data_IF_523710903758
#
_entry.id   IF_523710903758
#
_cell.length_a   1.000
_cell.length_b   1.000
_cell.length_c   1.000
_cell.angle_alpha   90.00
_cell.angle_beta   90.00
_cell.angle_gamma   90.00
#
_symmetry.space_group_name_H-M   'P 1'
#
loop_
_entity.id
_entity.type
_entity.pdbx_description
1 polymer ?
#
# COMPACT_ATOMS: atom_id res chain seq x y z
N UNK A 1 23.16 -14.69 -26.05
CA UNK A 1 21.93 -15.37 -25.71
C UNK A 1 21.79 -14.61 -24.71
N UNK A 2 22.37 -14.67 -23.72
CA UNK A 2 22.60 -13.87 -22.79
C UNK A 2 21.38 -12.52 -22.41
N UNK A 3 22.31 -11.37 -23.13
CA UNK A 3 22.18 -10.51 -23.12
C UNK A 3 20.46 -10.00 -23.44
N UNK A 4 19.94 -10.59 -24.45
CA UNK A 4 18.57 -11.02 -25.09
C UNK A 4 17.65 -11.57 -24.07
N UNK A 5 17.97 -12.36 -23.17
CA UNK A 5 17.26 -12.81 -21.91
C UNK A 5 16.89 -12.18 -20.79
N UNK A 6 18.10 -11.31 -20.59
CA UNK A 6 17.91 -10.24 -19.44
C UNK A 6 17.34 -9.15 -20.16
N UNK A 7 17.55 -8.76 -21.01
CA UNK A 7 16.16 -7.91 -21.65
C UNK A 7 15.01 -7.92 -22.02
N UNK A 8 14.59 -9.17 -22.07
CA UNK A 8 13.00 -9.69 -22.39
C UNK A 8 12.51 -9.76 -20.52
N UNK A 9 13.75 -10.36 -20.10
CA UNK A 9 13.14 -10.77 -18.38
C UNK A 9 12.66 -9.07 -17.58
N UNK A 10 13.34 -7.77 -18.20
CA UNK A 10 13.20 -6.65 -17.45
C UNK A 10 11.89 -6.00 -17.93
N UNK A 11 11.54 -6.28 -19.35
CA UNK A 11 10.62 -5.62 -19.94
C UNK A 11 9.47 -6.52 -19.33
N UNK A 12 9.27 -7.73 -19.35
CA UNK A 12 7.88 -8.30 -18.88
C UNK A 12 7.53 -7.98 -17.18
N UNK A 13 8.60 -7.67 -16.51
CA UNK A 13 8.64 -7.37 -14.81
C UNK A 13 7.98 -5.39 -15.23
N UNK A 14 8.58 -4.64 -15.68
CA UNK A 14 8.09 -3.57 -16.40
C UNK A 14 6.64 -3.58 -16.44
N UNK A 15 6.23 -4.50 -17.50
CA UNK A 15 4.53 -4.43 -18.07
C UNK A 15 3.87 -5.12 -16.94
N UNK A 16 4.54 -6.41 -15.77
CA UNK A 16 3.95 -6.97 -14.85
C UNK A 16 3.37 -5.75 -13.68
N UNK A 17 4.87 -4.94 -13.27
CA UNK A 17 4.34 -4.17 -12.24
C UNK A 17 3.28 -2.91 -12.53
N UNK A 18 3.26 -2.52 -13.99
CA UNK A 18 1.98 -1.61 -14.61
C UNK A 18 0.74 -1.91 -14.78
N UNK A 19 0.85 -3.56 -15.14
CA UNK A 19 -0.76 -4.31 -14.73
C UNK A 19 -1.33 -4.39 -13.28
N UNK A 20 -0.25 -4.24 -12.63
CA UNK A 20 -0.66 -4.89 -11.42
C UNK A 20 -0.98 -3.24 -10.72
N UNK A 21 -0.11 -2.37 -11.00
CA UNK A 21 -0.28 -1.01 -10.59
C UNK A 21 -1.92 -0.51 -11.03
N UNK A 22 -2.13 -0.81 -12.55
CA UNK A 22 -3.72 -0.42 -12.79
C UNK A 22 -4.36 -1.57 -12.29
N UNK A 23 -4.06 -2.78 -11.93
CA UNK A 23 -5.42 -3.15 -10.85
C UNK A 23 -5.38 -2.89 -10.04
N UNK A 24 -4.43 -2.30 -9.16
CA UNK A 24 -4.87 -1.47 -7.96
C UNK A 24 -5.61 -0.21 -8.21
N UNK A 25 -5.20 0.74 -8.96
CA UNK A 25 -5.64 1.58 -9.65
C UNK A 25 -8.01 1.51 -9.53
N UNK A 26 -7.97 0.30 -10.45
CA UNK A 26 -9.26 -0.79 -10.67
C UNK A 26 -9.93 -0.79 -9.00
N UNK A 27 -8.86 -1.45 -8.42
CA UNK A 27 -9.66 -1.75 -6.69
C UNK A 27 -9.78 -0.94 -6.37
N UNK A 28 -9.10 0.36 -5.99
CA UNK A 28 -9.52 1.89 -5.03
C UNK A 28 -10.51 2.17 -6.16
N UNK A 29 -10.52 2.59 -7.24
CA UNK A 29 -11.56 2.77 -7.69
C UNK A 29 -13.38 2.95 -8.21
N UNK A 30 -13.27 1.55 -8.05
CA UNK A 30 -14.12 0.84 -7.66
C UNK A 30 -14.97 0.04 -6.05
N UNK A 31 -14.10 0.24 -5.20
CA UNK A 31 -14.05 -0.31 -3.78
C UNK A 31 -15.28 0.58 -3.14
N UNK A 32 -16.11 0.06 -2.31
CA UNK A 32 -16.43 -1.24 -1.68
C UNK A 32 -17.13 -2.23 -2.73
N UNK A 33 -17.01 -2.21 -4.07
CA UNK A 33 -17.68 -2.80 -5.00
C UNK A 33 -18.92 -3.50 -5.01
N UNK A 34 -20.03 -2.94 -3.78
CA UNK A 34 -21.16 -3.27 -3.25
C UNK A 34 -22.12 -1.89 -3.59
N UNK A 35 -23.24 -2.00 -3.90
CA UNK A 35 -24.81 -0.77 -4.32
C UNK A 35 -24.62 -0.43 -5.74
N UNK A 36 -24.20 -1.56 -6.78
CA UNK A 36 -24.18 -0.91 -8.35
C UNK A 36 -25.66 -0.73 -8.63
N UNK A 37 -25.70 0.19 -8.96
CA UNK A 37 -27.08 0.43 -9.71
C UNK A 37 -27.14 1.73 -10.53
N UNK A 38 -28.03 1.46 -11.55
CA UNK A 38 -28.19 2.81 -12.60
C UNK A 38 -28.87 3.59 -12.01
N UNK A 39 -28.13 4.57 -12.48
CA UNK A 39 -28.70 6.47 -11.88
C UNK A 39 -29.16 7.20 -13.07
N UNK A 40 -29.47 6.99 -14.02
CA UNK A 40 -30.13 7.56 -15.09
C UNK A 40 -29.00 8.91 -15.66
N UNK A 41 -28.05 8.34 -15.90
CA UNK A 41 -27.16 9.94 -16.17
C UNK A 41 -26.53 9.00 -17.22
N UNK A 42 -26.34 9.85 -18.31
CA UNK A 42 -25.30 10.01 -19.34
C UNK A 42 -24.08 10.24 -19.36
N UNK A 43 -23.32 9.95 -19.63
CA UNK A 43 -21.84 9.93 -19.66
C UNK A 43 -21.11 10.74 -20.44
N UNK A 44 -21.61 11.45 -21.66
CA UNK A 44 -21.22 12.32 -22.36
C UNK A 44 -21.86 13.73 -21.54
N UNK A 45 -22.89 13.72 -20.24
CA UNK A 45 -23.09 15.00 -19.60
C UNK A 45 -22.14 15.15 -18.46
N UNK A 46 -21.54 13.94 -18.01
CA UNK A 46 -20.66 14.16 -16.81
C UNK A 46 -18.96 14.61 -17.70
N UNK A 47 -18.71 13.86 -18.69
CA UNK A 47 -17.61 14.92 -19.63
C UNK A 47 -17.67 16.62 -19.38
N UNK A 48 -19.24 16.90 -20.07
CA UNK A 48 -19.38 18.11 -20.36
C UNK A 48 -19.71 19.15 -19.47
N UNK A 49 -19.41 18.97 -18.15
CA UNK A 49 -19.75 19.78 -16.94
C UNK A 49 -18.56 20.35 -16.62
N UNK A 50 -19.06 22.12 -16.39
CA UNK A 50 -17.92 22.94 -16.32
C UNK A 50 -17.05 22.27 -15.27
N UNK A 51 -15.52 22.13 -15.47
CA UNK A 51 -14.75 22.42 -14.23
C UNK A 51 -14.55 22.85 -12.93
N UNK A 52 -14.99 23.53 -13.10
CA UNK A 52 -15.15 25.11 -11.85
C UNK A 52 -15.99 24.31 -10.79
N UNK A 53 -17.39 23.42 -11.14
CA UNK A 53 -18.12 23.08 -10.12
C UNK A 53 -18.01 21.75 -9.57
N UNK A 54 -17.05 20.97 -9.83
CA UNK A 54 -16.19 19.35 -9.47
C UNK A 54 -14.96 19.83 -8.85
N UNK A 55 -14.77 20.89 -8.87
CA UNK A 55 -12.85 21.13 -8.77
C UNK A 55 -12.59 21.49 -7.03
N UNK A 56 -12.04 20.14 -6.19
CA UNK A 56 -11.27 20.50 -4.94
C UNK A 56 -9.76 20.48 -5.52
N UNK A 57 -8.77 21.46 -5.06
CA UNK A 57 -7.51 21.35 -5.23
C UNK A 57 -6.86 19.96 -4.30
N UNK A 58 -7.51 19.76 -3.34
CA UNK A 58 -6.69 18.68 -2.42
C UNK A 58 -7.02 17.17 -3.87
N UNK A 59 -8.05 16.65 -3.73
CA UNK A 59 -8.58 15.82 -5.30
C UNK A 59 -7.59 15.90 -6.75
N UNK A 60 -7.56 17.04 -6.46
CA UNK A 60 -6.81 16.65 -8.04
C UNK A 60 -5.26 16.83 -7.73
N UNK A 61 -4.67 17.28 -6.82
CA UNK A 61 -3.33 16.90 -6.28
C UNK A 61 -3.08 15.39 -6.35
N UNK A 62 -3.67 14.62 -5.51
CA UNK A 62 -4.45 13.26 -4.90
C UNK A 62 -4.44 12.20 -6.03
N UNK A 63 -4.98 12.80 -7.17
CA UNK A 63 -5.23 11.92 -8.50
C UNK A 63 -4.21 11.83 -9.45
N UNK A 64 -3.62 13.33 -9.56
CA UNK A 64 -2.37 13.47 -10.03
C UNK A 64 -1.26 12.43 -9.68
N UNK A 65 -0.67 12.54 -8.39
CA UNK A 65 -0.20 11.70 -7.58
C UNK A 65 0.04 10.19 -7.37
N UNK A 66 -1.04 9.75 -7.91
CA UNK A 66 -1.61 8.83 -8.33
C UNK A 66 -1.82 7.96 -9.50
N UNK A 67 -1.52 8.99 -10.24
CA UNK A 67 -1.39 8.34 -11.47
C UNK A 67 0.07 8.64 -12.26
N UNK A 68 1.29 9.20 -11.08
CA UNK A 68 2.76 9.28 -12.12
C UNK A 68 3.25 8.24 -11.82
N UNK A 69 3.07 7.29 -10.71
CA UNK A 69 3.66 6.01 -10.93
C UNK A 69 3.48 4.83 -11.58
N UNK A 70 2.24 5.21 -12.30
CA UNK A 70 1.21 4.30 -13.11
C UNK A 70 1.76 4.96 -14.67
N UNK A 71 1.69 6.39 -14.75
CA UNK A 71 2.70 6.68 -15.96
C UNK A 71 4.36 6.34 -16.26
N UNK A 72 4.80 6.30 -14.80
CA UNK A 72 5.86 5.78 -14.94
C UNK A 72 6.50 4.41 -15.40
N UNK A 73 5.99 3.12 -14.92
CA UNK A 73 5.81 2.05 -15.25
C UNK A 73 5.28 1.82 -16.76
N UNK A 74 4.09 2.37 -16.90
CA UNK A 74 3.98 2.38 -18.39
C UNK A 74 4.84 2.63 -19.25
N UNK A 75 5.08 4.24 -19.03
CA UNK A 75 6.57 4.91 -19.66
C UNK A 75 7.60 3.65 -19.66
N UNK A 76 8.38 3.19 -18.92
CA UNK A 76 9.26 2.43 -18.98
C UNK A 76 9.66 0.75 -19.53
N UNK A 77 7.92 0.58 -19.93
CA UNK A 77 7.54 -0.88 -20.47
C UNK A 77 7.65 -0.48 -21.78
N UNK A 78 6.94 0.60 -22.14
CA UNK A 78 6.79 0.66 -23.87
C UNK A 78 8.04 1.49 -24.34
N UNK A 79 9.39 2.46 -23.08
CA UNK A 79 10.44 2.80 -24.09
C UNK A 79 11.43 1.61 -24.02
N UNK A 80 11.28 0.37 -23.72
CA UNK A 80 11.89 -1.08 -23.97
C UNK A 80 11.62 -1.32 -25.61
N UNK A 81 10.55 -0.59 -25.92
CA UNK A 81 10.31 -1.24 -27.97
C UNK A 81 10.26 -0.49 -28.51
N UNK A 82 9.22 1.39 -28.29
CA UNK A 82 8.75 1.95 -28.77
C UNK A 82 9.76 3.34 -28.82
N UNK A 83 9.57 4.31 -29.88
CA UNK A 83 10.49 6.08 -29.57
C UNK A 83 9.55 6.01 -28.76
N UNK A 84 10.67 7.52 -28.39
CA UNK A 84 10.31 8.66 -27.12
C UNK A 84 9.09 8.82 -27.74
N UNK A 85 8.52 9.33 -28.53
CA UNK A 85 7.59 9.94 -29.05
C UNK A 85 6.33 9.05 -29.15
N UNK A 86 6.33 7.87 -29.45
CA UNK A 86 5.43 6.69 -29.38
C UNK A 86 4.93 6.21 -27.60
N UNK A 87 6.07 6.02 -26.96
CA UNK A 87 6.35 6.00 -26.01
C UNK A 87 5.03 7.22 -25.14
N UNK A 88 5.17 8.17 -25.23
CA UNK A 88 4.93 9.22 -24.90
C UNK A 88 3.16 9.29 -25.25
N UNK A 89 2.52 9.23 -26.33
CA UNK A 89 1.20 8.61 -27.03
C UNK A 89 0.58 7.99 -26.51
N UNK A 90 1.13 6.80 -27.11
CA UNK A 90 0.52 5.25 -26.25
C UNK A 90 0.67 4.93 -24.81
N UNK A 91 1.60 5.88 -23.77
CA UNK A 91 1.94 6.02 -22.34
C UNK A 91 0.28 7.25 -21.98
N UNK A 92 -0.07 8.31 -22.27
CA UNK A 92 -0.92 9.12 -21.85
C UNK A 92 -2.07 8.42 -22.20
N UNK A 93 -2.15 7.87 -23.71
CA UNK A 93 -3.57 7.02 -23.85
C UNK A 93 -4.04 5.92 -22.94
N UNK A 94 -3.10 5.28 -23.02
CA UNK A 94 -3.37 3.86 -21.94
C UNK A 94 -3.74 4.54 -20.39
N UNK A 95 -3.38 5.60 -19.57
CA UNK A 95 -4.00 6.74 -18.46
C UNK A 95 -4.85 6.89 -18.73
N UNK A 96 -5.41 7.57 -19.69
CA UNK A 96 -6.95 8.21 -20.62
C UNK A 96 -7.87 7.50 -20.73
N UNK A 97 -7.44 6.21 -21.16
CA UNK A 97 -8.36 4.99 -21.05
C UNK A 97 -8.65 3.89 -19.97
N UNK A 98 -7.61 4.43 -18.78
CA UNK A 98 -7.99 4.04 -17.49
C UNK A 98 -8.96 4.81 -16.47
N UNK A 99 -8.50 6.17 -16.53
CA UNK A 99 -9.32 7.29 -16.15
C UNK A 99 -10.75 6.89 -16.61
N UNK A 100 -11.31 7.15 -17.66
CA UNK A 100 -12.03 7.41 -18.42
C UNK A 100 -13.08 6.19 -18.21
N UNK A 101 -12.43 5.06 -18.45
CA UNK A 101 -13.03 3.63 -17.88
C UNK A 101 -13.28 3.48 -16.46
N UNK A 102 -12.96 4.48 -15.80
CA UNK A 102 -12.98 4.37 -14.22
C UNK A 102 -13.96 5.08 -13.96
N UNK A 103 -14.17 6.23 -14.34
CA UNK A 103 -15.24 7.45 -14.40
C UNK A 103 -16.81 6.99 -15.08
N UNK A 104 -16.40 6.15 -16.13
CA UNK A 104 -17.56 5.41 -16.75
C UNK A 104 -18.25 4.49 -15.68
N UNK A 105 -17.65 3.56 -14.78
CA UNK A 105 -17.93 2.37 -13.79
C UNK A 105 -18.49 3.05 -12.77
N UNK A 106 -17.83 4.21 -12.06
CA UNK A 106 -18.37 5.02 -11.26
C UNK A 106 -19.75 5.79 -11.22
N UNK A 107 -19.90 5.68 -12.48
CA UNK A 107 -22.06 6.22 -13.42
C UNK A 107 -22.87 5.24 -12.38
N UNK A 108 -22.31 3.82 -12.05
CA UNK A 108 -23.21 3.15 -11.74
C UNK A 108 -22.40 2.90 -10.14
N UNK A 109 -22.13 3.54 -9.24
CA UNK A 109 -21.75 3.67 -8.08
C UNK A 109 -22.45 4.95 -7.31
N UNK A 110 -23.39 4.49 -6.01
CA UNK A 110 -23.75 5.81 -5.66
C UNK A 110 -23.01 6.49 -4.78
N UNK A 111 -21.92 5.74 -4.23
CA UNK A 111 -21.16 6.42 -3.56
C UNK A 111 -19.91 7.17 -3.86
N UNK A 112 -20.09 6.70 -5.50
CA UNK A 112 -19.25 7.90 -6.48
C UNK A 112 -19.78 8.69 -7.02
N UNK A 113 -18.81 10.26 -6.92
CA UNK A 113 -19.40 10.88 -8.21
C UNK A 113 -18.00 11.04 -9.31
N UNK A 114 -18.55 10.34 -10.39
CA UNK A 114 -17.74 10.54 -11.90
C UNK A 114 -17.59 11.69 -12.07
N UNK A 115 -16.61 12.24 -12.29
CA UNK A 115 -15.59 13.75 -12.92
C UNK A 115 -14.93 13.42 -13.75
N UNK A 116 -15.31 14.68 -14.57
CA UNK A 116 -14.49 15.21 -15.62
C UNK A 116 -12.80 16.05 -15.50
N UNK A 117 -13.00 16.42 -14.35
CA UNK A 117 -12.01 16.84 -13.69
C UNK A 117 -10.88 15.80 -13.37
N UNK A 118 -11.79 14.61 -12.69
CA UNK A 118 -10.48 13.35 -12.63
C UNK A 118 -9.52 12.63 -13.70
N UNK A 119 -10.88 13.33 -14.95
CA UNK A 119 -9.82 12.39 -16.10
C UNK A 119 -8.59 13.47 -16.83
N UNK A 120 -9.15 14.53 -16.66
CA UNK A 120 -7.84 15.82 -16.58
C UNK A 120 -6.76 15.06 -15.59
N UNK A 121 -7.03 15.27 -14.20
CA UNK A 121 -6.32 15.33 -13.10
C UNK A 121 -5.16 14.35 -13.54
N UNK A 122 -5.95 12.50 -13.40
CA UNK A 122 -5.34 11.27 -13.73
C UNK A 122 -4.30 10.96 -15.09
N UNK A 123 -4.78 11.98 -16.20
CA UNK A 123 -4.08 12.43 -17.51
C UNK A 123 -2.59 12.72 -17.38
N UNK A 124 -2.99 14.40 -16.39
CA UNK A 124 -1.55 15.53 -16.16
C UNK A 124 -0.75 14.10 -15.33
N UNK A 125 -1.35 13.45 -14.52
CA UNK A 125 -0.06 12.50 -13.71
C UNK A 125 0.37 11.37 -14.72
N UNK A 126 -0.26 10.66 -15.18
CA UNK A 126 0.04 10.03 -16.78
C UNK A 126 0.94 10.73 -17.21
N UNK A 127 1.08 11.72 -17.71
CA UNK A 127 1.93 12.10 -18.58
C UNK A 127 2.96 12.22 -18.28
N UNK A 128 3.65 12.99 -16.99
CA UNK A 128 4.30 13.42 -16.05
C UNK A 128 5.25 11.98 -15.78
N UNK A 129 4.38 11.09 -15.24
CA UNK A 129 4.64 9.56 -15.04
C UNK A 129 5.65 9.51 -16.01
N UNK A 130 4.88 9.40 -17.64
CA UNK A 130 5.68 8.96 -18.59
C UNK A 130 6.96 9.28 -19.42
N UNK A 131 7.11 10.67 -18.57
CA UNK A 131 8.20 12.01 -19.04
C UNK A 131 8.91 11.53 -18.31
N UNK A 132 9.01 11.15 -16.80
CA UNK A 132 9.53 10.77 -15.89
C UNK A 132 11.02 9.42 -16.14
N UNK A 133 9.93 8.27 -16.90
CA UNK A 133 10.37 7.54 -17.37
C UNK A 133 11.25 7.57 -18.52
N UNK A 134 10.88 8.04 -19.48
CA UNK A 134 12.02 8.68 -20.97
C UNK A 134 13.01 9.30 -20.18
N UNK A 135 13.36 9.95 -19.41
CA UNK A 135 14.24 11.01 -18.57
C UNK A 135 15.16 10.05 -18.29
N UNK A 136 14.26 9.17 -17.12
CA UNK A 136 15.24 8.01 -16.57
C UNK A 136 15.66 6.88 -17.53
N UNK A 137 14.79 6.58 -18.67
CA UNK A 137 15.46 5.72 -19.52
C UNK A 137 16.66 6.09 -20.25
N UNK A 138 17.23 7.34 -20.43
CA UNK A 138 17.87 8.15 -20.77
C UNK A 138 19.30 7.58 -19.86
N UNK A 139 19.65 7.58 -18.70
CA UNK A 139 20.45 7.30 -17.55
C UNK A 139 20.91 5.92 -16.86
N UNK A 140 21.25 5.48 -18.22
CA UNK A 140 21.69 3.87 -17.37
C UNK A 140 22.41 4.08 -16.19
N UNK A 141 23.68 4.54 -15.56
CA UNK A 141 24.21 4.50 -14.57
C UNK A 141 22.91 4.60 -13.57
N UNK A 142 21.80 5.07 -13.64
CA UNK A 142 20.63 5.16 -12.54
C UNK A 142 20.12 3.54 -12.22
N UNK A 143 20.01 3.15 -13.30
CA UNK A 143 19.40 2.15 -13.22
C UNK A 143 20.40 0.70 -12.75
N UNK A 144 21.53 0.71 -13.15
CA UNK A 144 23.08 0.25 -12.42
C UNK A 144 23.78 0.54 -11.27
N UNK A 145 23.52 1.73 -10.65
CA UNK A 145 23.82 1.73 -9.18
C UNK A 145 21.90 1.31 -8.47
N UNK A 146 20.91 1.36 -8.90
CA UNK A 146 19.56 0.69 -8.13
C UNK A 146 19.79 -0.49 -7.78
N UNK A 147 20.28 -1.31 -8.83
CA UNK A 147 20.32 -2.60 -8.75
C UNK A 147 21.60 -2.89 -8.27
N UNK A 148 22.59 -2.26 -8.24
CA UNK A 148 23.77 -3.03 -6.96
C UNK A 148 23.44 -2.54 -5.66
N UNK A 149 22.58 -1.04 -5.54
CA UNK A 149 22.66 -1.29 -4.10
C UNK A 149 21.07 -2.26 -3.83
N UNK A 150 20.66 -3.05 -4.39
CA UNK A 150 19.80 -3.56 -4.30
C UNK A 150 20.35 -5.29 -3.76
N UNK A 151 21.57 -5.51 -4.91
CA UNK A 151 22.24 -6.64 -4.55
C UNK A 151 22.62 -6.62 -3.76
N UNK A 152 23.18 -5.58 -2.75
CA UNK A 152 24.34 -5.23 -1.79
C UNK A 152 23.36 -5.59 -0.12
N UNK A 153 22.24 -5.20 -0.76
CA UNK A 153 21.02 -5.27 0.84
C UNK A 153 20.41 -6.57 0.65
N UNK A 154 20.07 -7.14 -0.23
CA UNK A 154 19.01 -7.87 -0.54
C UNK A 154 19.68 -9.28 -0.98
N UNK A 155 18.74 -10.35 -0.71
CA UNK A 155 19.43 -11.68 -1.68
C UNK A 155 18.73 -11.72 -2.86
N UNK A 156 19.62 -12.79 -4.12
CA UNK A 156 18.97 -12.51 -4.83
C UNK A 156 17.70 -13.64 -5.42
N UNK A 157 17.15 -13.66 -6.19
CA UNK A 157 15.86 -15.04 -6.93
C UNK A 157 14.86 -14.04 -6.89
N UNK A 158 13.87 -15.47 -7.83
CA UNK A 158 12.27 -15.03 -8.08
C UNK A 158 11.45 -14.89 -6.43
N UNK A 159 11.80 -15.66 -5.50
CA UNK A 159 11.57 -15.97 -4.45
C UNK A 159 11.74 -14.16 -3.67
N UNK A 160 12.75 -14.02 -3.17
CA UNK A 160 12.85 -12.69 -2.61
C UNK A 160 12.36 -11.76 -3.35
N UNK A 161 12.10 -11.44 -4.91
CA UNK A 161 11.57 -10.53 -5.39
C UNK A 161 9.98 -10.53 -5.06
N UNK A 162 9.32 -11.47 -4.70
CA UNK A 162 8.27 -11.95 -4.05
C UNK A 162 8.36 -11.27 -2.37
N UNK A 163 9.30 -11.67 -2.02
CA UNK A 163 9.24 -10.69 -0.31
C UNK A 163 9.80 -9.67 -0.27
N UNK A 164 10.37 -8.93 -1.50
CA UNK A 164 10.03 -7.83 -1.67
C UNK A 164 9.15 -6.78 -2.27
N UNK A 165 7.98 -7.61 -2.96
CA UNK A 165 6.85 -7.03 -3.15
C UNK A 165 5.69 -7.31 -2.16
N UNK A 166 6.12 -8.55 -1.33
CA UNK A 166 5.14 -8.40 0.23
C UNK A 166 5.53 -7.36 1.32
N UNK A 167 7.03 -6.90 1.29
CA UNK A 167 7.58 -5.58 2.22
C UNK A 167 6.93 -4.44 1.28
N UNK A 168 6.72 -4.03 0.61
CA UNK A 168 5.82 -3.09 -0.21
C UNK A 168 4.57 -2.94 -0.02
N UNK A 169 3.87 -4.39 -0.28
CA UNK A 169 2.93 -4.66 0.08
C UNK A 169 1.68 -4.03 1.44
N UNK A 170 3.00 -4.70 2.46
CA UNK A 170 2.95 -4.54 4.19
C UNK A 170 2.88 -2.89 4.46
N UNK A 171 3.94 -2.57 3.85
CA UNK A 171 3.61 -0.90 3.98
C UNK A 171 2.79 -0.01 3.76
N UNK A 172 2.36 -0.51 2.56
CA UNK A 172 1.42 0.02 1.88
C UNK A 172 0.04 -0.16 2.78
N UNK A 173 -0.51 -1.15 3.24
CA UNK A 173 -1.37 -1.35 4.23
C UNK A 173 -1.10 -0.86 5.23
N UNK A 174 -0.32 -0.35 5.51
CA UNK A 174 -0.02 -0.29 7.38
C UNK A 174 0.00 1.70 7.23
N UNK A 175 0.44 2.03 6.06
CA UNK A 175 0.47 3.66 6.03
C UNK A 175 -1.46 4.59 6.09
N UNK A 176 -2.22 3.41 6.58
CA UNK A 176 -3.69 3.67 6.82
C UNK A 176 -3.78 4.76 8.00
N UNK A 177 -3.80 6.02 8.17
CA UNK A 177 -3.57 7.04 9.52
C UNK A 177 -4.85 6.65 10.53
N UNK A 178 -6.08 5.57 9.86
CA UNK A 178 -7.42 5.48 10.75
C UNK A 178 -7.22 4.69 11.75
N UNK A 179 -6.47 2.99 10.96
CA UNK A 179 -5.54 2.32 12.06
C UNK A 179 -4.74 2.54 12.73
N UNK A 180 -4.54 1.95 14.18
CA UNK A 180 -3.27 1.77 14.88
C UNK A 180 -1.98 1.51 14.49
N UNK A 181 -0.79 1.67 15.11
CA UNK A 181 0.25 1.80 14.63
C UNK A 181 0.49 -0.05 14.62
N UNK A 182 0.62 -0.58 13.77
CA UNK A 182 0.79 -1.81 13.75
C UNK A 182 -0.42 -2.67 14.26
N UNK A 183 -1.33 -2.34 14.63
CA UNK A 183 -3.05 -2.53 15.13
C UNK A 183 -3.61 -3.18 13.86
N UNK A 184 -4.67 -3.95 14.00
CA UNK A 184 -6.04 -4.05 13.40
C UNK A 184 -7.08 -3.74 13.92
N UNK A 185 -7.17 -3.24 15.25
CA UNK A 185 -7.93 -3.41 15.94
C UNK A 185 -8.46 -1.83 15.96
N UNK A 186 -9.38 -1.22 16.05
CA UNK A 186 -10.08 0.12 15.84
C UNK A 186 -10.49 1.09 17.20
N UNK A 187 -9.81 1.54 17.67
CA UNK A 187 -9.92 2.24 18.96
C UNK A 187 -11.28 3.08 18.96
N UNK A 188 -12.12 2.08 19.13
CA UNK A 188 -13.68 2.57 18.53
C UNK A 188 -14.59 3.60 19.71
N UNK A 189 -14.08 3.52 20.80
CA UNK A 189 -14.64 4.11 22.05
C UNK A 189 -13.93 5.61 22.09
N UNK A 190 -12.57 5.87 21.86
CA UNK A 190 -12.54 7.28 22.15
C UNK A 190 -12.92 8.04 20.97
N UNK A 191 -13.29 7.21 19.43
CA UNK A 191 -13.90 7.90 18.77
C UNK A 191 -15.88 8.35 18.73
N UNK A 192 -16.13 7.28 19.18
CA UNK A 192 -17.27 7.00 19.45
C UNK A 192 -17.94 8.06 20.44
N UNK A 193 -17.18 9.06 21.31
CA UNK A 193 -17.35 10.37 22.23
C UNK A 193 -16.68 10.96 22.54
N UNK A 194 -15.31 11.69 21.25
CA UNK A 194 -14.00 12.69 21.73
C UNK A 194 -14.01 13.53 22.68
N UNK A 195 -15.45 14.00 23.18
CA UNK A 195 -15.42 14.82 24.26
C UNK A 195 -15.65 14.71 25.81
N UNK A 196 -15.88 12.80 25.74
CA UNK A 196 -16.27 12.75 26.92
C UNK A 196 -15.34 11.73 27.79
N UNK A 197 -14.70 11.69 28.62
CA UNK A 197 -14.07 11.00 29.08
C UNK A 197 -14.10 9.63 29.24
N UNK A 198 -13.63 9.11 28.73
CA UNK A 198 -14.45 7.60 28.25
C UNK A 198 -13.75 6.62 29.95
N UNK A 199 -14.68 5.63 30.33
CA UNK A 199 -14.96 5.05 31.61
C UNK A 199 -13.31 4.57 31.30
N UNK A 200 -12.58 3.96 32.12
CA UNK A 200 -11.12 3.58 32.23
C UNK A 200 -11.61 2.02 30.98
N UNK A 201 -10.79 1.93 30.01
CA UNK A 201 -11.26 1.10 29.66
C UNK A 201 -9.59 -0.10 30.23
N UNK A 202 -9.68 -1.10 30.43
CA UNK A 202 -8.62 -2.52 30.95
C UNK A 202 -7.68 -2.24 29.80
N UNK A 203 -6.89 -2.16 29.85
CA UNK A 203 -5.22 -2.36 29.06
C UNK A 203 -5.83 -3.58 28.60
N UNK A 204 -5.76 -3.67 27.18
CA UNK A 204 -6.02 -4.36 26.17
C UNK A 204 -4.12 -5.36 25.67
N UNK A 205 -4.47 -6.07 26.58
CA UNK A 205 -2.84 -7.12 25.99
C UNK A 205 -3.05 -8.12 24.51
N UNK A 206 -4.21 -8.25 24.27
CA UNK A 206 -4.15 -8.83 22.89
C UNK A 206 -4.20 -8.36 21.65
N UNK A 207 -4.41 -6.66 21.74
CA UNK A 207 -4.08 -5.46 21.04
C UNK A 207 -2.39 -5.64 21.03
N UNK A 208 -1.88 -5.46 22.19
CA UNK A 208 -0.15 -6.14 22.42
C UNK A 208 0.63 -6.89 21.87
N UNK A 209 -0.36 -7.70 21.92
CA UNK A 209 0.14 -9.30 21.36
C UNK A 209 0.05 -9.17 20.16
N UNK A 210 -1.27 -9.04 19.45
CA UNK A 210 -1.42 -8.59 17.71
C UNK A 210 -0.06 -8.00 17.12
N UNK A 211 -0.06 -6.26 17.88
CA UNK A 211 0.88 -5.65 17.11
C UNK A 211 2.33 -6.41 17.44
N UNK A 212 2.64 -7.04 18.77
CA UNK A 212 3.94 -7.75 18.81
C UNK A 212 4.09 -9.12 17.58
N UNK A 213 3.27 -9.90 17.33
CA UNK A 213 2.92 -10.32 16.04
C UNK A 213 3.42 -9.98 15.04
N UNK A 214 2.42 -9.20 14.67
CA UNK A 214 3.01 -8.01 12.91
C UNK A 214 4.09 -7.74 13.02
N UNK A 215 4.92 -7.17 14.02
CA UNK A 215 6.18 -7.01 13.88
C UNK A 215 7.01 -7.69 13.48
N UNK A 216 6.71 -9.19 14.47
CA UNK A 216 7.68 -9.85 14.18
C UNK A 216 7.53 -10.89 12.55
N UNK A 217 6.31 -10.46 12.32
CA UNK A 217 6.11 -11.23 10.69
C UNK A 217 7.03 -10.29 10.22
N UNK A 218 7.15 -8.93 10.01
CA UNK A 218 8.01 -8.24 9.64
C UNK A 218 9.13 -8.70 9.91
N UNK A 219 9.84 -8.58 10.97
CA UNK A 219 11.09 -9.08 11.31
C UNK A 219 11.81 -10.08 10.45
N UNK A 220 10.70 -11.10 10.65
CA UNK A 220 10.97 -12.70 10.18
C UNK A 220 11.31 -12.37 8.76
N UNK A 221 10.22 -11.63 8.01
CA UNK A 221 10.25 -11.86 6.60
C UNK A 221 11.64 -10.12 5.73
N UNK A 222 11.80 -9.44 6.61
CA UNK A 222 13.34 -8.66 6.70
C UNK A 222 14.67 -9.83 6.68
N UNK A 223 14.74 -10.63 7.89
CA UNK A 223 16.10 -11.72 8.18
C UNK A 223 15.49 -12.68 6.95
N UNK A 224 14.80 -13.09 5.99
CA UNK A 224 14.99 -13.76 5.21
C UNK A 224 15.10 -13.34 3.67
N UNK A 225 14.95 -11.94 3.63
CA UNK A 225 15.47 -10.77 2.59
C UNK A 225 16.96 -10.42 2.86
N UNK A 226 17.02 -9.89 3.82
CA UNK A 226 18.32 -9.77 3.64
C UNK A 226 19.42 -10.23 3.51
N UNK A 227 20.24 -10.09 3.05
CA UNK A 227 21.70 -10.77 2.91
C UNK A 227 22.57 -10.36 4.17
N UNK A 228 22.55 -9.46 4.98
CA UNK A 228 23.53 -9.59 6.32
C UNK A 228 22.11 -9.07 7.30
N UNK A 229 21.94 -10.62 8.25
CA UNK A 229 20.87 -10.26 9.25
C UNK A 229 21.23 -9.56 10.25
N UNK A 230 22.70 -9.06 10.77
CA UNK A 230 22.95 -8.31 11.73
C UNK A 230 21.84 -6.60 10.99
N UNK A 231 21.69 -6.63 9.73
CA UNK A 231 21.14 -5.50 9.55
C UNK A 231 19.20 -5.14 9.46
N UNK A 232 18.68 -6.35 9.98
CA UNK A 232 17.56 -6.45 10.08
C UNK A 232 16.57 -5.66 11.17
N UNK A 233 17.33 -5.80 12.20
CA UNK A 233 17.41 -4.45 12.94
C UNK A 233 16.95 -2.98 12.61
N UNK A 234 17.98 -2.39 12.20
CA UNK A 234 18.06 -1.40 11.30
C UNK A 234 17.07 -0.89 10.35
N UNK A 235 16.82 -2.31 9.18
CA UNK A 235 15.89 -2.16 8.46
C UNK A 235 14.51 -2.29 8.46
N UNK A 236 14.10 -2.87 9.91
CA UNK A 236 12.88 -2.73 10.70
C UNK A 236 12.76 -1.39 10.52
N UNK A 237 13.47 -0.59 11.77
CA UNK A 237 13.47 0.64 12.20
C UNK A 237 13.30 1.39 10.97
N UNK A 238 14.42 1.56 10.22
CA UNK A 238 13.85 2.48 8.98
C UNK A 238 12.48 2.19 8.10
N UNK A 239 11.94 1.01 8.40
CA UNK A 239 10.46 0.96 7.70
C UNK A 239 9.61 1.34 8.69
N UNK A 240 10.13 1.24 9.54
CA UNK A 240 8.84 1.66 10.59
C UNK A 240 8.50 3.08 10.84
N UNK A 241 9.96 3.55 10.83
CA UNK A 241 10.29 5.22 10.61
C UNK A 241 9.52 5.98 9.50
N UNK A 242 9.86 5.38 8.69
CA UNK A 242 9.44 5.84 7.12
C UNK A 242 7.58 5.51 7.36
N UNK A 243 7.10 4.54 7.81
CA UNK A 243 5.87 4.14 7.63
C UNK A 243 5.46 5.23 8.59
N UNK A 244 5.94 5.85 10.13
CA UNK A 244 5.06 6.35 11.10
C UNK A 244 5.32 7.83 10.37
N UNK A 245 6.11 8.32 9.19
CA UNK A 245 6.04 9.67 9.17
C UNK A 245 4.96 9.68 8.08
N UNK A 246 5.12 8.74 7.13
CA UNK A 246 3.47 8.85 6.13
C UNK A 246 2.83 8.90 6.34
N UNK A 247 2.37 7.74 7.47
CA UNK A 247 1.23 7.71 8.85
C UNK A 247 0.74 9.33 9.62
N UNK A 248 1.99 10.05 9.97
CA UNK A 248 1.47 11.06 9.93
C UNK A 248 1.21 11.98 9.52
N UNK A 249 2.00 12.28 8.43
CA UNK A 249 1.43 13.43 7.11
C UNK A 249 0.26 12.65 6.57
N UNK A 250 0.05 11.46 6.64
CA UNK A 250 -1.84 11.21 5.93
C UNK A 250 -2.55 11.41 7.33
N UNK A 251 -2.81 11.31 8.49
CA UNK A 251 -3.45 11.74 9.39
C UNK A 251 -3.59 13.47 9.39
N UNK A 252 -2.52 13.87 9.38
CA UNK A 252 -2.71 15.69 9.52
C UNK A 252 -3.42 16.18 8.05
N UNK A 253 -2.88 15.42 7.09
CA UNK A 253 -3.93 16.00 5.95
C UNK A 253 -5.42 15.18 5.88
N UNK A 254 -5.79 14.11 6.80
CA UNK A 254 -7.12 13.60 6.07
C UNK A 254 -7.93 13.46 7.67
N UNK A 255 -7.63 13.17 8.85
CA UNK A 255 -7.85 13.11 10.42
C UNK A 255 -8.10 14.31 10.33
N UNK A 256 -9.33 14.64 11.83
CA UNK A 256 -9.65 15.72 12.81
C UNK A 256 -8.67 15.84 13.42
N UNK A 257 -8.80 17.58 13.34
CA UNK A 257 -6.80 17.75 14.26
C UNK A 257 -7.11 17.06 15.92
N UNK A 258 -7.87 16.83 16.50
CA UNK A 258 -8.05 15.92 17.33
C UNK A 258 -7.70 14.38 17.64
N UNK A 259 -7.86 13.74 16.42
CA UNK A 259 -7.40 12.19 15.79
C UNK A 259 -6.11 12.08 15.39
N UNK A 260 -5.06 13.50 15.40
CA UNK A 260 -4.13 13.43 14.62
C UNK A 260 -3.28 12.30 15.10
N UNK A 261 -2.89 11.93 16.64
CA UNK A 261 -2.19 11.07 17.28
C UNK A 261 -2.90 9.87 17.77
N UNK A 262 -4.40 9.63 17.27
CA UNK A 262 -5.02 8.36 17.85
C UNK A 262 -4.46 7.02 17.12
N UNK A 263 -3.35 7.20 16.54
CA UNK A 263 -2.58 5.73 15.87
C UNK A 263 -1.66 5.38 16.91
N UNK A 264 -1.50 6.10 17.75
CA UNK A 264 -0.36 6.26 18.77
C UNK A 264 -1.25 5.56 20.50
N UNK A 265 -0.96 4.34 20.72
CA UNK A 265 -1.76 3.76 22.12
C UNK A 265 -0.61 3.04 22.83
N UNK A 266 -0.75 3.07 24.40
CA UNK A 266 0.28 2.19 24.82
C UNK A 266 0.54 1.02 24.47
N UNK A 267 -0.55 -0.06 24.56
CA UNK A 267 -0.52 -1.49 23.70
C UNK A 267 0.11 -1.36 22.35
N UNK A 268 0.06 -0.53 21.80
CA UNK A 268 0.62 -0.80 20.27
C UNK A 268 2.43 -0.65 20.67
N UNK A 269 2.73 0.52 21.58
CA UNK A 269 3.85 0.74 22.39
C UNK A 269 4.51 -0.49 23.00
N UNK A 270 3.75 -1.31 23.90
CA UNK A 270 4.44 -2.17 24.37
C UNK A 270 4.42 -3.59 23.23
N UNK A 271 3.37 -3.72 22.56
CA UNK A 271 3.65 -4.71 21.33
C UNK A 271 4.77 -4.66 20.71
N UNK A 272 5.58 -3.15 20.35
CA UNK A 272 6.48 -2.72 19.28
C UNK A 272 7.77 -3.51 20.75
N UNK A 273 8.03 -2.63 21.20
CA UNK A 273 9.02 -2.96 22.26
C UNK A 273 9.01 -4.99 22.87
N UNK A 274 8.42 -5.32 22.90
CA UNK A 274 8.44 -6.83 23.05
C UNK A 274 8.60 -7.44 21.99
N UNK A 275 7.71 -6.71 20.59
CA UNK A 275 8.22 -7.39 19.47
C UNK A 275 9.72 -7.32 18.94
N UNK A 276 10.53 -6.28 19.66
CA UNK A 276 11.88 -5.73 19.05
C UNK A 276 13.08 -6.92 19.47
N UNK A 277 12.40 -6.53 21.12
CA UNK A 277 13.19 -7.76 22.36
C UNK A 277 13.36 -8.89 21.40
N UNK A 278 12.12 -9.94 21.26
CA UNK A 278 12.06 -10.97 20.37
C UNK A 278 12.70 -10.97 19.45
N UNK A 279 12.88 -10.01 18.59
CA UNK A 279 13.67 -10.43 17.05
C UNK A 279 14.80 -10.55 16.78
N UNK A 280 15.30 -9.95 18.05
CA UNK A 280 17.04 -9.28 18.64
C UNK A 280 17.39 -11.22 18.81
N UNK A 281 16.58 -12.22 19.89
CA UNK A 281 17.01 -13.33 19.99
C UNK A 281 16.83 -14.00 18.57
N UNK A 282 16.09 -13.97 17.94
CA UNK A 282 16.02 -14.35 16.56
C UNK A 282 17.17 -14.52 15.11
N UNK A 283 17.78 -13.28 15.94
CA UNK A 283 19.23 -12.74 14.99
C UNK A 283 19.83 -13.96 14.64
N UNK A 284 20.43 -14.39 15.59
CA UNK A 284 21.32 -15.69 15.61
C UNK A 284 20.71 -17.02 15.04
N UNK A 285 19.28 -17.40 14.85
CA UNK A 285 18.81 -18.61 14.39
C UNK A 285 19.25 -18.69 13.06
N UNK A 286 19.52 -19.83 12.10
CA UNK A 286 19.58 -20.21 11.37
C UNK A 286 18.26 -19.69 10.32
N UNK A 287 18.33 -20.44 9.19
CA UNK A 287 17.50 -19.91 7.98
C UNK A 287 15.87 -20.74 8.08
N UNK A 288 16.02 -21.72 8.67
CA UNK A 288 15.15 -22.73 8.80
C UNK A 288 14.86 -22.19 10.11
N UNK A 289 15.36 -22.06 11.27
CA UNK A 289 14.33 -22.00 12.13
C UNK A 289 13.75 -20.38 12.22
N UNK A 290 14.20 -19.00 11.45
CA UNK A 290 13.37 -18.12 11.21
C UNK A 290 12.46 -18.41 10.15
N UNK A 291 12.27 -19.43 9.44
CA UNK A 291 11.19 -19.95 8.68
C UNK A 291 9.99 -20.46 9.14
N UNK A 292 10.33 -21.30 10.44
CA UNK A 292 9.59 -21.82 11.36
C UNK A 292 9.00 -21.05 12.33
N UNK A 293 9.26 -20.28 12.73
CA UNK A 293 9.47 -19.20 13.87
C UNK A 293 8.09 -18.04 12.91
N UNK A 294 8.57 -17.57 12.40
CA UNK A 294 7.80 -16.66 10.71
C UNK A 294 6.65 -17.24 10.63
N UNK A 295 6.17 -19.05 10.36
CA UNK A 295 4.98 -19.56 9.85
C UNK A 295 4.32 -19.91 11.34
N UNK A 296 4.90 -19.67 12.58
CA UNK A 296 4.45 -20.14 13.79
C UNK A 296 3.67 -18.96 14.49
N UNK A 297 4.65 -17.67 14.45
CA UNK A 297 4.18 -16.11 14.50
C UNK A 297 2.88 -15.79 13.70
N UNK A 298 3.05 -16.04 12.34
CA UNK A 298 2.25 -15.75 11.47
C UNK A 298 0.68 -16.56 11.74
N UNK A 299 0.82 -17.80 12.12
CA UNK A 299 -0.51 -18.69 12.29
C UNK A 299 -1.14 -17.93 13.69
N UNK A 300 -0.46 -17.40 14.74
CA UNK A 300 -0.80 -17.30 15.74
C UNK A 300 -1.34 -15.86 15.47
N UNK A 301 -0.60 -14.74 14.70
CA UNK A 301 -1.18 -14.03 14.63
C UNK A 301 -2.45 -14.03 13.95
N UNK A 302 -2.92 -14.67 12.97
CA UNK A 302 -4.46 -15.28 12.43
C UNK A 302 -5.03 -15.40 13.29
N UNK A 303 -4.47 -16.17 13.98
CA UNK A 303 -5.43 -16.91 14.92
C UNK A 303 -6.12 -15.62 16.20
N UNK A 304 -5.39 -15.08 16.25
CA UNK A 304 -5.89 -13.77 17.46
C UNK A 304 -6.60 -12.95 16.52
N UNK A 305 -6.01 -12.58 15.62
CA UNK A 305 -7.05 -11.39 14.67
C UNK A 305 -8.29 -12.40 14.75
N UNK A 306 -8.70 -13.31 13.95
CA UNK A 306 -9.99 -14.07 13.25
C UNK A 306 -10.63 -14.14 14.92
N UNK A 307 -9.94 -14.61 15.74
CA UNK A 307 -10.78 -15.81 16.99
C UNK A 307 -11.05 -14.80 18.04
N UNK A 308 -9.97 -14.01 18.60
CA UNK A 308 -9.76 -13.02 19.68
C UNK A 308 -9.96 -11.79 20.01
N UNK A 309 -9.71 -11.39 18.69
CA UNK A 309 -10.37 -9.84 18.43
C UNK A 309 -11.14 -9.40 17.85
N UNK A 310 -12.70 -9.32 18.77
CA UNK A 310 -13.85 -8.45 17.88
C UNK A 310 -13.86 -7.36 16.80
N UNK A 311 -13.56 -7.44 15.76
CA UNK A 311 -13.20 -6.48 14.50
C UNK A 311 -14.24 -5.91 14.55
N UNK A 312 -15.22 -5.14 15.12
CA UNK A 312 -15.98 -3.75 14.91
C UNK A 312 -15.15 -2.58 14.07
N UNK A 313 -14.21 -2.89 12.85
CA UNK A 313 -13.46 -2.33 12.21
C UNK A 313 -13.86 -1.04 11.59
N UNK A 314 -14.75 -1.40 10.47
CA UNK A 314 -15.56 -0.67 9.60
C UNK A 314 -16.00 0.36 10.36
N UNK A 315 -16.90 0.25 10.67
CA UNK A 315 -17.56 1.44 10.91
C UNK A 315 -17.59 2.75 11.46
N UNK A 316 -16.27 2.14 12.76
CA UNK A 316 -15.79 3.82 13.77
C UNK A 316 -14.77 4.05 13.11
N UNK A 317 -14.24 3.73 12.34
CA UNK A 317 -13.41 4.23 11.19
C UNK A 317 -12.87 5.68 10.21
N UNK A 318 -14.40 4.86 9.76
CA UNK A 318 -15.48 6.45 9.22
C UNK A 318 -15.70 7.80 9.80
N UNK A 319 -15.94 7.86 11.10
CA UNK A 319 -16.24 9.23 11.71
C UNK A 319 -15.33 10.28 12.22
N UNK A 320 -14.24 10.03 11.99
CA UNK A 320 -12.56 10.26 12.65
C UNK A 320 -11.94 11.27 11.23
N UNK A 321 -12.38 11.01 9.79
CA UNK A 321 -11.75 11.66 9.18
C UNK A 321 -12.79 13.10 8.54
N UNK A 322 -11.90 14.23 8.29
CA UNK A 322 -12.38 15.63 8.29
C UNK A 322 -13.31 15.68 7.32
N UNK A 323 -13.29 15.11 6.27
CA UNK A 323 -14.03 14.99 5.11
C UNK A 323 -15.00 13.68 4.56
N UNK A 324 -16.43 14.23 4.28
CA UNK A 324 -16.96 13.22 3.52
C UNK A 324 -17.37 12.36 2.34
N UNK A 325 -15.53 12.70 1.45
CA UNK A 325 -15.31 12.26 0.65
C UNK A 325 -15.24 10.66 0.33
N UNK A 326 -15.79 9.82 -0.56
CA UNK A 326 -15.58 8.54 -0.39
C UNK A 326 -14.14 7.91 -1.26
N UNK A 327 -13.18 8.40 -1.51
CA UNK A 327 -11.50 8.09 -1.76
C UNK A 327 -11.49 7.50 -0.46
N UNK A 328 -11.08 7.80 0.50
CA UNK A 328 -11.00 7.49 1.75
C UNK A 328 -11.65 5.85 2.37
N UNK A 329 -13.12 5.69 1.64
CA UNK A 329 -13.72 4.38 1.73
C UNK A 329 -12.53 3.43 1.08
N UNK A 330 -12.13 3.87 0.22
CA UNK A 330 -11.49 2.92 -0.62
C UNK A 330 -9.99 2.12 -0.41
N UNK A 331 -9.65 3.38 0.32
CA UNK A 331 -7.79 3.23 1.02
C UNK A 331 -8.53 2.21 1.69
N UNK A 332 -9.17 2.65 2.65
CA UNK A 332 -9.63 1.52 4.12
C UNK A 332 -10.18 0.37 3.78
N UNK A 333 -10.82 -0.02 2.63
CA UNK A 333 -11.30 -1.48 1.99
C UNK A 333 -9.88 -2.11 1.59
N UNK A 334 -9.11 -1.27 1.04
CA UNK A 334 -7.92 -1.88 0.57
C UNK A 334 -6.30 -2.28 1.75
N UNK A 335 -6.51 -1.31 2.42
CA UNK A 335 -5.73 -1.76 3.92
C UNK A 335 -5.67 -3.02 4.66
N UNK A 336 -7.51 -3.10 4.75
CA UNK A 336 -8.28 -4.13 5.19
C UNK A 336 -7.90 -5.50 4.36
N UNK A 337 -8.12 -5.50 2.93
CA UNK A 337 -7.88 -6.66 2.57
C UNK A 337 -6.41 -7.16 2.71
N UNK A 338 -5.36 -5.68 2.54
CA UNK A 338 -3.76 -6.46 2.31
C UNK A 338 -3.47 -6.98 3.94
N UNK A 339 -4.37 -6.24 5.28
CA UNK A 339 -4.13 -7.08 6.61
C UNK A 339 -4.66 -8.60 6.62
N UNK A 340 -5.83 -8.67 5.65
CA UNK A 340 -6.50 -10.19 5.51
C UNK A 340 -5.50 -10.89 4.71
N UNK A 341 -5.08 -10.56 3.38
CA UNK A 341 -4.09 -11.43 2.39
C UNK A 341 -2.12 -11.30 2.73
N UNK A 342 -2.32 -10.47 3.66
CA UNK A 342 -0.81 -10.57 3.57
C UNK A 342 -0.03 -11.54 4.21
N UNK A 343 -0.27 -11.54 5.49
CA UNK A 343 -0.28 -13.04 6.89
C UNK A 343 -0.31 -14.80 5.64
N UNK A 344 -1.43 -14.79 4.96
CA UNK A 344 -1.05 -15.55 4.18
C UNK A 344 -0.38 -15.99 2.88
N UNK A 345 -0.12 -14.92 2.27
CA UNK A 345 1.11 -14.30 1.24
C UNK A 345 2.31 -14.82 1.73
N UNK A 346 2.84 -14.20 3.21
CA UNK A 346 3.73 -14.62 3.86
C UNK A 346 4.07 -15.69 4.37
N UNK A 347 2.58 -16.92 4.83
CA UNK A 347 3.01 -18.20 4.70
C UNK A 347 3.29 -18.62 3.59
N UNK A 348 2.61 -18.31 2.22
CA UNK A 348 3.09 -18.81 1.30
C UNK A 348 4.82 -18.78 0.44
N UNK A 349 4.92 -17.66 0.71
CA UNK A 349 6.28 -17.13 0.75
C UNK A 349 7.60 -18.50 1.47
N UNK A 350 7.63 -17.81 2.79
CA UNK A 350 7.90 -18.56 3.96
C UNK A 350 7.86 -20.32 3.33
N UNK A 351 6.84 -21.13 3.02
CA UNK A 351 6.69 -22.28 2.38
C UNK A 351 7.29 -22.63 0.65
N UNK A 352 7.70 -21.69 0.01
CA UNK A 352 8.62 -21.57 -0.91
C UNK A 352 10.21 -21.63 -0.88
N UNK A 353 10.80 -20.53 0.47
CA UNK A 353 12.05 -20.91 0.58
C UNK A 353 12.52 -21.85 1.52
N UNK A 354 11.57 -22.32 2.39
CA UNK A 354 11.59 -23.43 3.04
C UNK A 354 12.97 -24.29 2.97
N UNK A 355 13.49 -25.11 2.10
CA UNK A 355 14.50 -25.65 1.41
C UNK A 355 15.72 -24.98 0.75
N UNK A 356 15.70 -23.23 0.90
CA UNK A 356 16.91 -22.63 0.67
C UNK A 356 17.42 -22.31 1.84
#
# INVERSE_FOLDING_TARGET
MDELLITETHARLRTLLAVGYALFIVYVSLSPFSGWREQGLDFADVLSIPLSLAFTQFDAVVNVLAYIPFGLLVGLALRSRLSIAASVIMGLACGVALSVGMEYLQMYLPSRASSNVDVLTNSIGQLVGVLLAVRITAWPWFFVRLMRWRSNLFRHGKEMDFGLALLALWVFGQINPSLPMLGNVFISAAVRQPFVAPLPELFDWWESAAVMLNLLMLGTLLLTLLRIRGKAVTGLLLVLTMVAAVKFVSAALLLKSWALLLWINGEALLGIAMGMLLLVTVLGASLREVVRCGAAVTIAYLFIVNFVVDSNTPAAAMSVYHWHYGHLLNYNGLAQTITILFPLLLLFHLWRIRNL
#
